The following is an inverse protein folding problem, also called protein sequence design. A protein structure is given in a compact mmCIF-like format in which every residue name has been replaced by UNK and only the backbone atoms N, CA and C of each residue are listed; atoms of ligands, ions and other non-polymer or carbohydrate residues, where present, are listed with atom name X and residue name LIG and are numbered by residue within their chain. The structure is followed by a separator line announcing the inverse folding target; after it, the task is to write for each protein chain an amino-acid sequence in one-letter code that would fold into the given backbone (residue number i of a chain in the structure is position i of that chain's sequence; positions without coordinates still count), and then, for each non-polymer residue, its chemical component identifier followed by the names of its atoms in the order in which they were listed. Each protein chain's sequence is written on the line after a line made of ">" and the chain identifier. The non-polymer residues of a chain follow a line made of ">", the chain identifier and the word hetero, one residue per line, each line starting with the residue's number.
data_IF_904731271092
#
_entry.id   IF_904731271092
#
_cell.length_a   1.000
_cell.length_b   1.000
_cell.length_c   1.000
_cell.angle_alpha   90.00
_cell.angle_beta   90.00
_cell.angle_gamma   90.00
#
_symmetry.space_group_name_H-M   'P 1'
#
loop_
_entity.id
_entity.type
_entity.pdbx_description
1 polymer ?
#
# COMPACT_ATOMS: atom_id res chain seq x y z
N UNK A 1 -13.41 -14.24 -8.59
CA UNK A 1 -13.31 -14.00 -7.21
C UNK A 1 -14.63 -14.02 -6.77
N UNK A 2 -15.35 -13.38 -6.50
CA UNK A 2 -17.32 -13.49 -5.93
C UNK A 2 -17.61 -14.39 -6.09
N UNK A 3 -17.69 -14.99 -7.22
CA UNK A 3 -18.49 -16.24 -7.50
C UNK A 3 -17.48 -17.57 -7.48
N UNK A 4 -16.53 -17.40 -6.28
CA UNK A 4 -15.55 -18.67 -5.98
C UNK A 4 -15.69 -18.95 -4.29
N UNK A 5 -16.40 -17.73 -3.74
CA UNK A 5 -16.41 -17.47 -2.62
C UNK A 5 -17.66 -18.31 -2.13
N UNK A 6 -17.63 -19.01 -0.31
CA UNK A 6 -16.42 -18.45 0.48
C UNK A 6 -16.03 -19.45 0.16
N UNK A 7 -14.28 -19.59 0.45
CA UNK A 7 -13.34 -19.71 0.70
C UNK A 7 -12.91 -20.57 1.67
N UNK A 8 -12.11 -21.96 1.86
CA UNK A 8 -12.38 -22.55 2.95
C UNK A 8 -10.95 -22.04 3.73
N UNK A 9 -9.85 -21.52 3.60
CA UNK A 9 -8.68 -21.21 3.69
C UNK A 9 -7.93 -20.10 3.04
N UNK A 10 -7.33 -19.26 3.52
CA UNK A 10 -6.17 -18.09 2.87
C UNK A 10 -5.40 -18.67 2.10
N UNK A 11 -4.97 -20.04 2.70
CA UNK A 11 -4.31 -21.07 1.17
C UNK A 11 -5.12 -21.05 -0.38
N UNK A 12 -6.15 -21.66 -0.02
CA UNK A 12 -7.40 -21.81 -0.83
C UNK A 12 -7.37 -20.67 -1.63
N UNK A 13 -8.28 -19.44 -1.18
CA UNK A 13 -8.16 -17.92 -1.60
C UNK A 13 -6.86 -17.71 -2.30
N UNK A 14 -5.87 -17.82 -1.98
CA UNK A 14 -4.31 -17.32 -2.90
C UNK A 14 -3.95 -18.18 -3.59
N UNK A 15 -4.51 -19.43 -3.86
CA UNK A 15 -4.23 -20.19 -4.74
C UNK A 15 -4.78 -20.13 -6.17
N UNK A 16 -6.07 -19.70 -5.93
CA UNK A 16 -7.49 -19.37 -6.40
C UNK A 16 -6.79 -18.12 -7.28
N UNK A 17 -6.91 -16.97 -6.79
CA UNK A 17 -6.05 -15.56 -6.92
C UNK A 17 -5.07 -15.94 -8.05
N UNK A 18 -4.12 -16.51 -7.46
CA UNK A 18 -2.90 -16.99 -8.10
C UNK A 18 -2.91 -17.50 -9.56
N UNK A 19 -3.84 -18.37 -9.49
CA UNK A 19 -4.29 -19.17 -10.97
C UNK A 19 -5.25 -18.08 -11.87
N UNK A 20 -6.05 -17.35 -11.36
CA UNK A 20 -6.97 -16.18 -12.02
C UNK A 20 -5.72 -14.86 -12.61
N UNK A 21 -5.06 -15.16 -11.64
CA UNK A 21 -4.34 -14.13 -12.14
C UNK A 21 -2.96 -14.45 -13.72
N UNK A 22 -2.55 -15.48 -12.96
CA UNK A 22 -1.19 -16.08 -14.21
C UNK A 22 -2.17 -16.37 -14.70
N UNK A 23 -2.80 -16.91 -15.45
CA UNK A 23 -3.14 -18.07 -16.28
C UNK A 23 -4.50 -17.43 -16.54
N UNK A 24 -5.61 -17.16 -16.07
CA UNK A 24 -6.89 -16.69 -16.96
C UNK A 24 -7.13 -15.44 -17.52
N UNK A 25 -6.02 -14.54 -16.73
CA UNK A 25 -6.21 -13.03 -17.12
C UNK A 25 -5.75 -12.64 -18.09
N UNK A 26 -5.94 -11.74 -18.83
CA UNK A 26 -5.38 -11.31 -20.08
C UNK A 26 -4.33 -10.10 -19.61
N UNK A 27 -3.97 -10.25 -20.58
CA UNK A 27 -2.50 -8.48 -20.47
C UNK A 27 -3.77 -7.15 -19.84
N UNK A 28 -4.23 -7.20 -20.51
CA UNK A 28 -5.52 -5.84 -20.70
C UNK A 28 -5.81 -5.48 -18.98
N UNK A 29 -6.59 -7.09 -18.22
CA UNK A 29 -6.73 -6.87 -16.88
C UNK A 29 -5.90 -6.58 -16.30
N UNK A 30 -4.23 -6.87 -16.31
CA UNK A 30 -2.86 -7.16 -15.40
C UNK A 30 -3.30 -5.31 -15.66
N UNK A 31 -2.82 -4.44 -16.81
CA UNK A 31 -3.19 -2.98 -17.48
C UNK A 31 -4.13 -2.38 -16.66
N UNK A 32 -5.14 -3.08 -16.65
CA UNK A 32 -6.06 -2.51 -15.76
C UNK A 32 -5.74 -2.06 -14.13
N UNK A 33 -5.61 -3.24 -13.41
CA UNK A 33 -5.10 -3.88 -12.06
C UNK A 33 -3.92 -2.49 -11.78
N UNK A 34 -2.97 -2.48 -13.20
CA UNK A 34 -1.74 -1.30 -13.00
C UNK A 34 -2.22 0.09 -12.45
N UNK A 35 -3.16 0.34 -13.28
CA UNK A 35 -3.41 1.97 -13.68
C UNK A 35 -3.85 2.20 -12.25
N UNK A 36 -3.89 3.74 -12.11
CA UNK A 36 -4.08 5.00 -11.22
C UNK A 36 -2.86 4.19 -9.80
N UNK A 37 -2.03 3.28 -9.38
CA UNK A 37 -1.48 2.64 -8.65
C UNK A 37 0.10 3.51 -8.51
N UNK A 38 0.87 3.94 -9.31
CA UNK A 38 1.82 4.13 -9.65
C UNK A 38 2.79 4.54 -8.27
N UNK A 39 3.94 3.36 -8.20
CA UNK A 39 4.58 3.58 -7.09
C UNK A 39 5.64 4.50 -6.69
N UNK A 40 5.77 5.15 -7.95
CA UNK A 40 6.98 6.16 -7.80
C UNK A 40 6.16 7.57 -7.58
N UNK A 41 4.75 7.54 -7.99
CA UNK A 41 4.36 8.81 -8.18
C UNK A 41 3.85 8.75 -6.00
N UNK A 42 3.06 7.45 -5.54
CA UNK A 42 2.88 7.57 -4.30
C UNK A 42 4.00 7.40 -3.33
N UNK A 43 5.21 7.49 -3.16
CA UNK A 43 6.60 7.57 -3.06
C UNK A 43 6.63 9.10 -2.54
N UNK A 44 6.46 9.88 -3.69
CA UNK A 44 6.53 11.35 -3.38
C UNK A 44 5.93 11.97 -2.05
N UNK A 45 4.86 11.26 -1.44
CA UNK A 45 4.44 11.84 -0.45
C UNK A 45 4.93 11.56 1.22
N UNK A 46 6.24 10.74 0.93
CA UNK A 46 7.08 10.35 1.99
C UNK A 46 8.52 10.63 1.68
N UNK A 47 8.46 11.07 0.46
CA UNK A 47 10.12 11.45 -0.25
C UNK A 47 11.30 12.98 0.69
N UNK A 48 12.14 12.92 0.95
CA UNK A 48 12.79 14.40 1.17
C UNK A 48 12.34 15.64 -0.31
N UNK A 49 12.13 16.54 0.16
CA UNK A 49 12.09 17.29 -1.09
C UNK A 49 13.30 17.54 -2.29
N UNK A 50 14.09 17.14 -1.88
CA UNK A 50 15.57 16.94 -2.77
C UNK A 50 14.79 16.24 -4.30
N UNK A 51 14.19 14.72 -3.25
CA UNK A 51 14.17 13.57 -4.19
C UNK A 51 12.94 13.80 -4.87
N UNK A 52 12.13 14.78 -4.60
CA UNK A 52 10.52 14.82 -5.51
C UNK A 52 10.08 14.98 -6.76
N UNK A 53 11.69 15.51 -7.09
CA UNK A 53 11.60 15.90 -8.55
C UNK A 53 12.20 14.72 -9.19
N UNK A 54 12.92 14.15 -8.80
CA UNK A 54 13.49 12.88 -9.26
C UNK A 54 12.56 11.77 -9.82
N UNK A 55 11.59 11.72 -8.77
CA UNK A 55 10.86 10.83 -8.42
C UNK A 55 9.86 11.11 -9.30
N UNK A 56 9.11 12.34 -9.59
CA UNK A 56 8.27 12.41 -10.69
C UNK A 56 8.46 12.34 -11.83
N UNK A 57 10.19 12.79 -12.50
CA UNK A 57 11.04 12.94 -13.49
C UNK A 57 10.73 11.12 -13.92
N UNK A 58 11.36 10.10 -13.39
CA UNK A 58 11.08 8.60 -13.28
C UNK A 58 9.71 8.23 -13.79
N UNK A 59 8.87 8.69 -12.49
CA UNK A 59 7.04 8.13 -13.08
C UNK A 59 7.16 8.71 -14.48
N UNK A 60 7.06 9.86 -14.88
CA UNK A 60 7.15 10.28 -16.40
C UNK A 60 8.11 9.78 -17.65
N UNK A 61 8.99 9.29 -16.93
CA UNK A 61 9.98 8.73 -17.76
C UNK A 61 9.86 6.98 -17.82
N UNK A 62 9.32 6.19 -16.81
CA UNK A 62 9.00 5.27 -16.86
C UNK A 62 7.51 4.99 -18.06
N UNK A 63 7.02 5.65 -17.68
CA UNK A 63 5.13 5.40 -17.78
C UNK A 63 5.82 5.54 -19.94
N UNK A 64 6.26 6.73 -20.14
CA UNK A 64 6.64 6.82 -21.58
C UNK A 64 7.33 5.88 -21.92
N UNK A 65 8.43 5.17 -21.70
CA UNK A 65 8.96 4.36 -22.25
C UNK A 65 8.26 2.41 -22.07
N UNK A 66 7.64 2.14 -21.06
CA UNK A 66 6.80 0.73 -20.95
C UNK A 66 5.34 0.93 -21.49
N UNK A 67 4.60 2.23 -21.37
CA UNK A 67 3.17 2.35 -21.47
C UNK A 67 2.32 2.03 -20.49
N UNK A 68 3.08 1.71 -18.81
CA UNK A 68 2.09 2.10 -17.93
C UNK A 68 2.57 2.06 -16.57
N UNK A 69 2.60 2.21 -14.85
CA UNK A 69 2.59 2.75 -14.30
C UNK A 69 3.63 1.65 -13.61
N UNK A 70 4.77 2.49 -12.83
CA UNK A 70 5.57 1.67 -11.87
C UNK A 70 5.12 1.14 -10.99
N UNK A 71 4.85 -0.50 -10.66
CA UNK A 71 4.74 -1.39 -9.75
C UNK A 71 5.75 -1.87 -8.97
N UNK A 72 5.93 -1.77 -7.92
CA UNK A 72 6.44 -2.72 -6.89
C UNK A 72 5.82 -3.00 -5.76
N UNK A 73 6.09 -4.29 -4.74
CA UNK A 73 5.59 -4.29 -3.90
C UNK A 73 6.65 -3.45 -2.23
N UNK A 74 7.32 -2.98 -3.03
CA UNK A 74 8.23 -2.05 -2.27
C UNK A 74 7.00 -1.24 -1.25
N UNK A 75 7.47 -1.09 0.00
CA UNK A 75 6.60 0.29 0.59
C UNK A 75 6.50 2.09 0.50
N UNK A 76 5.80 1.96 -0.16
CA UNK A 76 5.87 3.63 -0.26
C UNK A 76 6.25 4.71 0.42
N UNK A 77 6.91 4.48 1.99
CA UNK A 77 8.35 5.54 2.36
C UNK A 77 9.55 4.96 2.33
N UNK A 78 9.40 3.93 1.33
CA UNK A 78 11.16 3.48 1.25
C UNK A 78 11.40 4.26 -0.22
N UNK A 79 11.34 5.41 -0.68
CA UNK A 79 11.63 6.34 -1.77
C UNK A 79 12.24 6.44 -2.41
N UNK A 80 13.56 6.01 -1.76
CA UNK A 80 15.09 5.61 -2.00
C UNK A 80 15.05 4.39 -3.15
N UNK A 81 14.59 3.47 -2.42
CA UNK A 81 14.44 2.19 -2.78
C UNK A 81 13.79 1.84 -3.61
N UNK A 82 12.45 2.37 -3.72
CA UNK A 82 11.45 2.16 -5.08
C UNK A 82 12.38 3.25 -6.46
N UNK A 83 12.78 4.21 -6.13
CA UNK A 83 13.66 5.01 -7.25
C UNK A 83 14.65 4.02 -7.97
N UNK A 84 15.35 3.69 -6.68
CA UNK A 84 16.50 2.44 -7.27
C UNK A 84 16.10 1.46 -8.16
N UNK A 85 14.93 0.90 -7.27
CA UNK A 85 14.75 -0.60 -8.34
C UNK A 85 13.80 0.22 -9.36
N UNK A 86 13.65 1.51 -10.01
CA UNK A 86 13.00 1.62 -11.12
C UNK A 86 14.44 2.11 -12.04
N UNK A 87 15.29 2.57 -11.38
CA UNK A 87 16.87 2.59 -12.13
C UNK A 87 17.31 2.13 -13.18
N UNK A 88 17.12 0.67 -12.06
CA UNK A 88 17.93 -0.66 -12.44
C UNK A 88 16.38 -1.35 -13.66
N UNK A 89 15.20 -1.20 -13.30
CA UNK A 89 14.40 -2.29 -14.05
C UNK A 89 13.86 -1.21 -15.36
N UNK A 90 14.45 -0.01 -15.71
CA UNK A 90 14.60 0.76 -16.98
C UNK A 90 14.96 -0.38 -17.80
N UNK A 91 16.12 -0.33 -17.52
CA UNK A 91 17.04 -1.61 -18.77
C UNK A 91 16.00 -2.43 -19.10
N UNK A 92 15.14 -2.99 -18.62
CA UNK A 92 14.43 -3.78 -18.94
C UNK A 92 13.90 -3.79 -20.32
N UNK A 93 12.94 -4.80 -21.41
CA UNK A 93 12.76 -5.34 -22.56
C UNK A 93 10.97 -4.92 -21.37
N UNK A 94 9.97 -4.56 -22.66
CA UNK A 94 8.86 -4.54 -22.16
C UNK A 94 8.14 -5.68 -21.93
N UNK A 95 8.51 -6.91 -22.28
CA UNK A 95 7.95 -8.22 -21.99
C UNK A 95 8.43 -8.43 -20.63
N UNK A 96 9.52 -8.51 -20.42
CA UNK A 96 10.68 -9.06 -18.92
C UNK A 96 9.72 -8.26 -17.98
N UNK A 97 9.93 -6.49 -17.91
CA UNK A 97 9.48 -5.62 -17.06
C UNK A 97 7.48 -5.80 -16.79
N UNK A 98 6.97 -6.58 -17.86
CA UNK A 98 5.58 -6.48 -18.41
C UNK A 98 5.44 -7.59 -16.75
N UNK A 99 5.99 -8.93 -17.24
CA UNK A 99 6.12 -9.94 -15.95
C UNK A 99 6.64 -9.76 -14.97
N UNK A 100 7.39 -9.16 -14.66
CA UNK A 100 7.69 -8.63 -13.48
C UNK A 100 6.74 -7.28 -12.92
N UNK A 101 5.93 -6.75 -13.43
CA UNK A 101 4.93 -5.65 -12.95
C UNK A 101 3.82 -6.52 -12.44
N UNK A 102 3.56 -7.51 -12.95
CA UNK A 102 2.28 -8.45 -13.09
C UNK A 102 3.14 -9.51 -11.57
N UNK A 103 3.70 -9.81 -11.71
CA UNK A 103 4.65 -10.33 -10.09
C UNK A 103 4.24 -9.52 -8.92
N UNK A 104 4.73 -8.28 -9.09
CA UNK A 104 4.96 -7.53 -8.04
C UNK A 104 3.19 -7.06 -7.52
N UNK A 105 2.48 -6.85 -8.80
CA UNK A 105 1.15 -6.89 -7.98
C UNK A 105 0.91 -7.84 -7.81
N UNK A 106 0.83 -9.02 -8.02
CA UNK A 106 0.19 -10.11 -7.22
C UNK A 106 0.71 -10.43 -5.67
N UNK A 107 1.59 -9.68 -5.81
CA UNK A 107 3.03 -9.78 -3.63
C UNK A 107 1.50 -8.67 -3.24
N UNK A 108 1.28 -7.45 -3.74
CA UNK A 108 -0.04 -6.71 -3.10
C UNK A 108 -1.15 -7.39 -2.99
N UNK A 109 -1.86 -8.45 -3.86
CA UNK A 109 -3.14 -9.26 -3.87
C UNK A 109 -2.53 -9.87 -2.72
N UNK A 110 -1.61 -10.58 -2.41
CA UNK A 110 -1.48 -11.65 -1.66
C UNK A 110 -1.89 -11.07 -0.69
N UNK A 111 -0.54 -9.47 0.38
CA UNK A 111 -0.61 -9.14 0.96
C UNK A 111 -2.03 -8.87 1.74
N UNK A 112 -3.01 -8.01 0.38
CA UNK A 112 -4.67 -7.77 0.81
C UNK A 112 -5.21 -8.80 0.85
N UNK A 113 -5.20 -10.07 0.76
CA UNK A 113 -5.82 -11.20 1.56
C UNK A 113 -5.66 -11.63 1.87
N UNK A 114 -4.22 -11.40 2.95
CA UNK A 114 -3.59 -11.55 4.24
C UNK A 114 -4.04 -10.52 4.95
N UNK A 115 -4.66 -9.17 4.99
CA UNK A 115 -5.22 -8.77 5.66
C UNK A 115 -6.70 -8.29 5.97
N UNK A 116 -7.43 -9.22 4.46
CA UNK A 116 -8.79 -9.03 4.72
C UNK A 116 -9.38 -10.86 5.70
N UNK A 117 -8.66 -11.39 5.25
CA UNK A 117 -8.52 -12.91 6.29
C UNK A 117 -8.16 -12.64 7.66
N UNK A 118 -7.46 -11.59 8.20
CA UNK A 118 -7.36 -11.38 9.76
C UNK A 118 -8.34 -10.60 10.01
N UNK A 119 -9.00 -9.89 9.29
CA UNK A 119 -9.83 -8.56 10.05
C UNK A 119 -10.99 -9.39 9.72
N UNK A 120 -11.81 -10.87 9.28
CA UNK A 120 -12.73 -11.55 9.28
C UNK A 120 -12.42 -12.55 10.47
N UNK A 121 -11.17 -13.08 10.90
CA UNK A 121 -11.36 -13.91 12.14
C UNK A 121 -11.23 -12.85 13.47
N UNK A 122 -11.22 -11.67 13.22
CA UNK A 122 -11.50 -10.55 14.22
C UNK A 122 -13.00 -9.95 14.48
N UNK A 123 -13.35 -10.20 13.02
CA UNK A 123 -15.24 -9.70 13.43
C UNK A 123 -16.16 -11.15 13.63
N UNK A 124 -15.55 -12.36 13.63
CA UNK A 124 -16.06 -13.35 13.83
C UNK A 124 -15.78 -13.52 16.17
N UNK A 125 -14.93 -12.94 16.19
CA UNK A 125 -14.65 -13.83 17.72
C UNK A 125 -15.55 -12.02 18.14
N UNK A 126 -15.76 -11.47 17.66
CA UNK A 126 -16.51 -10.19 18.58
C UNK A 126 -18.39 -10.17 18.54
N UNK A 127 -18.88 -11.27 18.30
CA UNK A 127 -20.12 -11.98 18.31
C UNK A 127 -20.71 -12.73 19.32
N UNK A 128 -19.13 -13.02 20.07
CA UNK A 128 -19.93 -13.80 21.13
C UNK A 128 -19.63 -13.29 22.46
N UNK A 129 -19.48 -12.30 22.57
CA UNK A 129 -20.09 -11.42 24.24
C UNK A 129 -20.66 -10.18 23.65
N UNK A 130 -22.12 -10.99 24.34
CA UNK A 130 -23.39 -9.81 24.54
C UNK A 130 -23.70 -9.41 25.73
N UNK A 131 -22.96 -8.78 26.87
CA UNK A 131 -23.55 -8.58 28.01
C UNK A 131 -23.23 -6.68 28.46
N UNK A 132 -24.07 -5.78 28.37
CA UNK A 132 -24.18 -4.49 28.33
C UNK A 132 -23.18 -4.08 29.77
N UNK A 133 -22.51 -2.87 29.70
CA UNK A 133 -22.46 -1.92 30.56
C UNK A 133 -21.90 -0.76 30.23
N UNK A 134 -22.42 0.60 29.92
CA UNK A 134 -21.67 1.75 30.80
C UNK A 134 -20.82 2.49 30.08
N UNK A 135 -20.61 3.52 29.04
CA UNK A 135 -20.23 5.02 28.92
C UNK A 135 -19.23 5.71 30.20
N UNK A 136 -18.23 5.41 29.76
CA UNK A 136 -17.01 6.77 29.68
C UNK A 136 -15.68 6.92 29.66
N UNK A 137 -15.24 7.02 28.59
CA UNK A 137 -13.71 6.88 27.99
C UNK A 137 -13.42 7.76 27.00
N UNK A 138 -13.73 9.39 27.33
CA UNK A 138 -13.04 10.34 26.82
C UNK A 138 -11.67 9.57 25.93
N UNK A 139 -11.09 9.53 25.58
CA UNK A 139 -9.93 9.02 24.58
C UNK A 139 -9.52 10.54 24.37
N UNK A 140 -8.75 11.24 25.22
CA UNK A 140 -8.50 12.66 24.44
C UNK A 140 -7.56 12.75 23.39
N UNK A 141 -7.88 14.06 22.71
CA UNK A 141 -7.24 14.58 21.87
C UNK A 141 -6.65 14.11 20.74
N UNK A 142 -7.38 13.92 19.68
CA UNK A 142 -7.35 14.51 18.61
C UNK A 142 -7.06 15.95 18.24
N UNK A 143 -6.46 16.46 18.17
CA UNK A 143 -5.91 17.89 17.83
C UNK A 143 -6.41 18.14 16.51
N UNK A 144 -7.32 18.93 16.08
CA UNK A 144 -8.17 19.00 14.95
C UNK A 144 -6.88 19.99 14.23
N UNK A 145 -7.20 19.25 12.81
CA UNK A 145 -6.42 20.46 11.62
C UNK A 145 -7.62 21.41 11.54
N UNK A 146 -6.72 22.55 11.63
CA UNK A 146 -7.31 23.83 11.25
C UNK A 146 -7.61 24.14 9.98
N UNK A 147 -8.41 24.18 9.13
CA UNK A 147 -8.24 24.18 7.44
C UNK A 147 -7.98 26.04 7.71
N UNK A 148 -7.83 26.48 8.56
CA UNK A 148 -7.98 28.45 7.91
C UNK A 148 -6.46 28.45 8.26
N UNK A 149 -5.78 28.40 8.78
CA UNK A 149 -4.37 28.47 9.21
C UNK A 149 -3.54 27.81 8.43
N UNK A 150 -2.29 28.82 8.12
CA UNK A 150 -1.14 28.49 7.33
C UNK A 150 -0.19 27.15 7.53
N UNK A 151 -0.05 26.16 6.52
CA UNK A 151 0.70 24.91 6.68
C UNK A 151 1.90 25.02 7.06
N UNK A 152 2.63 26.29 7.97
CA UNK A 152 3.73 26.31 8.53
C UNK A 152 3.23 26.94 9.85
N UNK A 153 2.38 27.05 10.75
CA UNK A 153 1.67 27.41 12.00
C UNK A 153 0.90 26.08 12.29
N UNK A 154 1.02 24.93 11.75
CA UNK A 154 0.12 24.01 12.46
C UNK A 154 1.83 23.30 12.99
N UNK A 155 1.53 22.20 14.06
CA UNK A 155 2.66 21.76 14.58
C UNK A 155 2.30 20.13 14.83
N UNK A 156 3.01 20.07 13.50
CA UNK A 156 3.17 18.55 13.07
C UNK A 156 3.54 17.79 14.64
N UNK A 157 2.59 16.50 14.75
CA UNK A 157 2.79 15.74 15.56
C UNK A 157 4.47 14.96 16.05
N UNK A 158 5.42 15.18 14.89
CA UNK A 158 6.23 14.32 14.57
C UNK A 158 7.51 15.19 14.45
N UNK A 159 7.09 16.90 14.37
CA UNK A 159 8.57 17.47 14.23
C UNK A 159 9.12 17.35 15.16
N UNK A 160 11.00 16.99 14.92
CA UNK A 160 11.34 16.83 15.99
C UNK A 160 11.81 15.28 16.69
N UNK A 161 11.13 14.34 15.84
CA UNK A 161 11.35 12.91 16.59
C UNK A 161 12.21 12.08 15.72
N UNK A 162 13.15 11.10 16.48
CA UNK A 162 14.18 10.40 15.57
C UNK A 162 13.31 8.98 14.99
N UNK A 163 13.46 8.67 14.00
CA UNK A 163 13.24 7.55 13.42
C UNK A 163 12.96 6.13 13.62
N UNK A 164 13.77 6.20 14.72
CA UNK A 164 13.12 4.75 15.99
C UNK A 164 12.24 5.05 16.93
N UNK A 165 12.06 6.57 17.39
CA UNK A 165 10.95 6.88 17.95
C UNK A 165 9.94 6.90 16.88
N UNK A 166 9.60 7.28 16.29
CA UNK A 166 8.31 7.29 15.15
C UNK A 166 7.59 5.88 15.02
N UNK A 167 9.00 4.99 14.28
CA UNK A 167 8.31 3.80 14.63
C UNK A 167 7.69 2.92 16.07
N UNK A 168 8.52 3.24 16.98
CA UNK A 168 7.83 2.98 18.30
C UNK A 168 6.11 3.40 18.52
N UNK A 169 6.34 4.65 18.55
CA UNK A 169 5.09 5.19 18.53
C UNK A 169 3.75 4.92 17.62
N UNK A 170 4.38 4.66 16.24
CA UNK A 170 3.65 4.21 15.18
C UNK A 170 3.20 2.37 15.86
N UNK A 171 4.02 1.77 16.25
CA UNK A 171 3.42 0.40 17.00
C UNK A 171 2.88 0.25 18.26
N UNK A 172 2.87 1.60 18.77
CA UNK A 172 2.49 1.65 20.04
C UNK A 172 0.77 2.35 19.68
N UNK A 173 0.50 2.92 19.04
CA UNK A 173 -0.92 3.04 18.43
C UNK A 173 -1.53 2.14 17.89
N UNK A 174 -0.96 0.92 17.47
CA UNK A 174 -2.06 0.20 16.84
C UNK A 174 -2.31 -1.29 17.81
N UNK A 175 -1.71 -1.30 18.69
CA UNK A 175 -1.70 -2.43 19.56
C UNK A 175 -2.73 -2.23 20.68
N UNK A 176 -3.99 -1.22 20.58
CA UNK A 176 -5.23 -1.84 21.37
C UNK A 176 -6.31 -1.04 20.86
#
# INVERSE_FOLDING_TARGET
>A
MIDASPFSSLEDATSFARQLWFKESRIQSWLDAFSGHSHLYRAIRYALASMMRKLLHWDQKYRAKFGFEFITSTETWCSQEILDEAEVRYENTLVVELDIAAQEEFKLIEHGLERLWELEKEAVVSSDSSEEADSAGQKASMLLYNLNKMPDENEYPYSGMSPDKKNAWHLAMWAT
#
